data_IF_997176236327
#
_entry.id   IF_997176236327
#
_cell.length_a   1.000
_cell.length_b   1.000
_cell.length_c   1.000
_cell.angle_alpha   90.00
_cell.angle_beta   90.00
_cell.angle_gamma   90.00
#
_symmetry.space_group_name_H-M   'P 1'
#
loop_
_entity.id
_entity.type
_entity.pdbx_description
1 polymer ?
#
# COMPACT_ATOMS: atom_id res chain seq x y z
N UNK A 1 -16.48 -12.77 6.68
CA UNK A 1 -17.42 -11.62 5.96
C UNK A 1 -17.33 -11.62 4.69
N UNK A 2 -18.39 -10.99 4.12
CA UNK A 2 -17.97 -10.46 2.37
C UNK A 2 -17.78 -9.13 2.37
N UNK A 3 -16.79 -8.45 1.25
CA UNK A 3 -15.71 -7.69 1.64
C UNK A 3 -16.50 -6.19 1.52
N UNK A 4 -17.41 -6.25 0.88
CA UNK A 4 -18.60 -4.96 0.68
C UNK A 4 -19.12 -4.88 2.18
N UNK A 5 -19.14 -5.42 3.19
CA UNK A 5 -19.48 -5.23 4.22
C UNK A 5 -18.43 -4.07 5.10
N UNK A 6 -17.26 -4.66 4.77
CA UNK A 6 -15.92 -2.66 5.00
C UNK A 6 -16.95 -1.56 4.92
N UNK A 7 -17.72 -1.25 3.75
CA UNK A 7 -18.45 -0.29 3.60
C UNK A 7 -18.89 0.65 4.49
N UNK A 8 -19.33 -0.49 5.49
CA UNK A 8 -19.95 0.05 6.68
C UNK A 8 -19.26 0.13 8.23
N UNK A 9 -17.80 -0.09 7.72
CA UNK A 9 -17.17 -0.60 9.01
C UNK A 9 -16.62 0.38 10.15
N UNK A 10 -16.83 1.76 9.44
CA UNK A 10 -16.25 3.04 9.84
C UNK A 10 -14.59 3.19 9.50
N UNK A 11 -14.33 4.17 10.69
CA UNK A 11 -12.69 4.15 10.94
C UNK A 11 -12.00 3.55 11.43
N UNK A 12 -12.87 2.53 12.61
CA UNK A 12 -12.23 1.89 13.38
C UNK A 12 -13.13 0.26 13.84
N UNK A 13 -12.51 -0.35 12.56
CA UNK A 13 -13.64 -1.45 12.85
C UNK A 13 -13.07 -2.58 13.72
N UNK A 14 -13.37 -3.77 14.47
CA UNK A 14 -13.12 -4.71 15.54
C UNK A 14 -12.14 -5.45 14.79
N UNK A 15 -10.80 -5.75 15.08
CA UNK A 15 -9.64 -7.02 14.85
C UNK A 15 -9.68 -7.64 15.57
N UNK A 16 -9.04 -8.85 15.04
CA UNK A 16 -9.15 -9.37 13.49
C UNK A 16 -10.00 -9.24 13.45
N UNK A 17 -10.14 -9.36 11.63
CA UNK A 17 -11.50 -9.84 10.97
C UNK A 17 -11.24 -10.55 9.52
N UNK A 18 -11.64 -11.34 9.86
CA UNK A 18 -11.96 -13.00 8.28
C UNK A 18 -13.19 -11.69 7.07
N UNK A 19 -12.12 -11.81 6.14
CA UNK A 19 -12.89 -11.28 4.80
C UNK A 19 -12.74 -12.42 3.91
N UNK A 20 -13.94 -12.97 3.18
CA UNK A 20 -13.93 -13.64 2.14
C UNK A 20 -13.06 -13.27 0.40
N UNK A 21 -12.39 -13.37 0.08
CA UNK A 21 -11.72 -12.58 -1.41
C UNK A 21 -11.52 -14.24 -2.14
N UNK A 22 -11.77 -14.18 -3.40
CA UNK A 22 -11.63 -15.34 -4.49
C UNK A 22 -10.10 -14.49 -5.25
N UNK A 23 -9.33 -15.34 -5.74
CA UNK A 23 -8.52 -15.20 -6.93
C UNK A 23 -8.15 -16.26 -7.51
N UNK A 24 -7.94 -16.08 -9.20
CA UNK A 24 -7.17 -17.09 -9.89
C UNK A 24 -7.06 -18.74 -9.41
N UNK A 25 -6.82 -18.95 -8.32
CA UNK A 25 -6.55 -20.13 -7.66
C UNK A 25 -7.89 -20.50 -6.87
N UNK A 26 -9.02 -19.57 -6.63
CA UNK A 26 -10.75 -20.23 -5.88
C UNK A 26 -10.25 -19.14 -4.45
N UNK A 27 -11.49 -19.51 -3.77
CA UNK A 27 -11.65 -18.67 -2.73
C UNK A 27 -11.12 -18.70 -1.86
N UNK A 28 -10.79 -18.04 -1.04
CA UNK A 28 -9.76 -17.87 -0.01
C UNK A 28 -10.39 -16.90 1.32
N UNK A 29 -9.82 -16.98 2.48
CA UNK A 29 -9.95 -15.97 3.27
C UNK A 29 -8.93 -15.41 4.16
N UNK A 30 -9.06 -14.01 3.62
CA UNK A 30 -7.98 -12.77 4.17
C UNK A 30 -8.28 -12.61 5.61
N UNK A 31 -7.36 -12.74 6.58
CA UNK A 31 -6.88 -12.85 8.13
C UNK A 31 -6.62 -11.04 8.21
N UNK A 32 -7.32 -9.72 8.06
CA UNK A 32 -6.58 -8.62 8.49
C UNK A 32 -6.54 -8.82 10.33
N UNK A 33 -5.39 -8.23 10.07
CA UNK A 33 -4.83 -8.16 11.44
C UNK A 33 -4.93 -6.82 12.40
N UNK A 34 -4.32 -5.65 11.24
CA UNK A 34 -3.89 -4.41 11.81
C UNK A 34 -4.16 -3.55 10.78
N UNK A 35 -4.83 -2.07 11.00
CA UNK A 35 -4.94 -1.21 10.08
C UNK A 35 -4.14 0.02 9.74
N UNK A 36 -3.71 0.29 9.09
CA UNK A 36 -2.25 1.44 8.80
C UNK A 36 -2.78 2.39 8.03
N UNK A 37 -4.25 2.61 7.35
CA UNK A 37 -4.50 3.41 6.69
C UNK A 37 -6.37 3.26 5.90
N UNK A 38 -7.20 3.82 6.65
CA UNK A 38 -8.44 4.37 6.77
C UNK A 38 -9.36 5.27 6.01
N UNK A 39 -9.84 5.29 4.75
CA UNK A 39 -11.21 6.29 4.27
C UNK A 39 -12.10 5.23 4.26
N UNK A 40 -13.17 5.85 5.26
CA UNK A 40 -14.20 5.00 5.59
C UNK A 40 -14.85 5.06 4.37
N UNK A 41 -15.25 3.64 4.23
CA UNK A 41 -16.60 3.21 3.23
C UNK A 41 -15.73 3.41 1.57
N UNK A 42 -14.38 3.27 1.60
CA UNK A 42 -13.63 3.45 0.72
C UNK A 42 -12.34 2.44 0.71
N UNK A 43 -11.58 2.64 1.48
CA UNK A 43 -10.14 2.08 1.44
C UNK A 43 -10.06 2.12 2.24
N UNK A 44 -9.42 0.55 3.08
CA UNK A 44 -9.09 -0.11 4.07
C UNK A 44 -7.52 -0.65 3.77
N UNK A 45 -6.48 -0.20 4.38
CA UNK A 45 -5.02 -0.96 4.25
C UNK A 45 -4.54 -0.99 5.26
N UNK A 46 -3.86 -2.14 5.54
CA UNK A 46 -3.71 -3.31 6.80
C UNK A 46 -2.46 -4.36 6.16
N UNK A 47 -2.07 -4.79 7.60
CA UNK A 47 -1.61 -6.06 7.69
C UNK A 47 -2.61 -6.85 7.75
N UNK A 48 -2.58 -8.45 6.80
CA UNK A 48 -3.11 -9.44 6.95
C UNK A 48 -2.67 -10.98 6.89
N UNK A 49 -3.24 -11.81 6.73
CA UNK A 49 -2.69 -12.95 6.49
C UNK A 49 -3.54 -13.56 5.23
N UNK A 50 -2.64 -14.16 4.29
CA UNK A 50 -3.24 -14.64 2.80
C UNK A 50 -2.53 -15.95 2.91
N UNK A 51 -3.57 -17.25 2.66
CA UNK A 51 -2.72 -18.34 2.74
C UNK A 51 -1.50 -18.90 3.65
N UNK A 52 -1.58 -18.15 4.90
CA UNK A 52 -0.57 -18.98 5.63
C UNK A 52 0.74 -17.84 5.36
N UNK A 53 0.68 -16.50 4.65
CA UNK A 53 1.61 -15.67 4.35
C UNK A 53 0.77 -14.26 4.74
N UNK A 54 2.26 -13.31 5.30
CA UNK A 54 1.72 -12.21 5.60
C UNK A 54 2.10 -11.14 4.75
N UNK A 55 0.90 -10.28 4.89
CA UNK A 55 0.63 -9.61 3.34
C UNK A 55 0.12 -7.73 4.07
N UNK A 56 0.39 -7.04 2.74
CA UNK A 56 -0.27 -6.00 3.03
C UNK A 56 -1.44 -5.73 1.98
N UNK A 57 -2.16 -5.58 2.51
CA UNK A 57 -3.75 -5.74 1.66
C UNK A 57 -4.37 -4.35 1.83
N UNK A 58 -4.70 -4.35 0.58
CA UNK A 58 -5.54 -3.14 0.48
C UNK A 58 -6.94 -2.80 -0.05
N UNK A 59 -8.23 -2.92 0.43
CA UNK A 59 -9.22 -3.25 0.51
C UNK A 59 -10.22 -2.11 0.04
N UNK A 60 -10.65 -1.95 -1.21
CA UNK A 60 -11.51 -0.84 -2.03
C UNK A 60 -12.79 -1.46 -2.30
N UNK A 61 -13.32 -0.57 -1.23
CA UNK A 61 -15.07 -0.87 -1.30
C UNK A 61 -15.89 0.18 -2.16
N UNK A 62 -17.20 0.39 -1.72
CA UNK A 62 -18.06 1.66 -2.37
C UNK A 62 -18.14 1.61 -3.89
N UNK A 63 -18.89 2.98 -4.09
CA UNK A 63 -19.39 2.91 -5.78
C UNK A 63 -18.55 3.25 -6.23
N UNK A 64 -17.39 3.42 -6.21
CA UNK A 64 -15.87 3.71 -7.09
C UNK A 64 -14.52 2.78 -6.96
N UNK A 65 -14.96 1.64 -6.04
CA UNK A 65 -14.31 0.35 -5.59
C UNK A 65 -13.62 0.34 -6.79
N UNK A 66 -14.34 -0.55 -8.23
CA UNK A 66 -13.34 -0.92 -9.25
C UNK A 66 -13.15 -0.13 -10.19
N UNK A 67 -13.27 1.25 -10.02
CA UNK A 67 -12.19 2.17 -11.04
C UNK A 67 -11.11 2.97 -10.06
N UNK A 68 -11.07 2.59 -8.70
CA UNK A 68 -10.09 2.96 -7.91
C UNK A 68 -8.81 1.36 -7.97
N UNK A 69 -9.87 0.75 -7.99
CA UNK A 69 -9.02 -0.77 -7.97
C UNK A 69 -8.18 -1.26 -10.10
N UNK A 70 -9.13 -0.79 -10.57
CA UNK A 70 -7.85 -0.64 -11.96
C UNK A 70 -7.28 0.32 -12.09
N UNK A 71 -7.35 1.42 -11.57
CA UNK A 71 -6.30 2.67 -11.64
C UNK A 71 -5.00 2.11 -10.71
N UNK A 72 -4.97 1.62 -9.49
CA UNK A 72 -4.00 0.97 -8.57
C UNK A 72 -3.42 -0.08 -9.37
N UNK A 73 -4.12 -1.01 -9.86
CA UNK A 73 -3.60 -2.32 -10.32
C UNK A 73 -2.34 -2.08 -11.56
N UNK A 74 -3.39 -1.14 -12.39
CA UNK A 74 -2.71 -0.43 -13.44
C UNK A 74 -1.45 0.18 -13.40
N UNK A 75 -1.18 1.08 -12.15
CA UNK A 75 -0.20 2.00 -11.34
C UNK A 75 1.04 1.01 -11.10
N UNK A 76 0.69 -0.35 -10.19
CA UNK A 76 1.69 -1.08 -10.14
C UNK A 76 2.32 -1.79 -10.87
N UNK A 77 1.74 -2.31 -12.03
CA UNK A 77 1.69 -3.07 -13.13
C UNK A 77 2.80 -2.28 -13.78
N UNK A 78 2.79 -1.12 -13.90
CA UNK A 78 3.61 -0.18 -14.82
C UNK A 78 4.86 0.63 -14.10
N UNK A 79 4.73 0.51 -12.61
CA UNK A 79 6.29 0.54 -11.77
C UNK A 79 6.86 -0.76 -12.28
N UNK A 80 6.29 -1.79 -11.64
CA UNK A 80 7.12 -3.14 -12.26
C UNK A 80 7.99 -3.49 -13.48
N UNK A 81 7.20 -2.60 -14.49
CA UNK A 81 7.57 -3.23 -15.64
C UNK A 81 8.75 -2.04 -16.24
N UNK A 82 8.71 -0.90 -15.49
CA UNK A 82 9.48 0.10 -15.68
C UNK A 82 11.21 -0.54 -14.74
N UNK A 83 11.05 -1.35 -14.02
CA UNK A 83 11.94 -1.60 -13.04
C UNK A 83 11.94 -0.96 -12.13
N UNK A 84 11.13 -0.47 -11.81
CA UNK A 84 11.32 0.49 -10.09
C UNK A 84 10.71 -0.19 -9.40
N UNK A 85 11.36 -0.48 -7.83
CA UNK A 85 11.44 -0.74 -7.14
C UNK A 85 10.03 -0.90 -6.10
N UNK A 86 9.34 -1.77 -6.00
CA UNK A 86 7.98 -1.71 -5.29
C UNK A 86 7.82 -3.01 -4.83
N UNK A 87 6.58 -3.03 -3.69
CA UNK A 87 6.31 -4.39 -3.07
C UNK A 87 5.50 -4.89 -3.99
N UNK A 88 6.04 -6.50 -3.97
CA UNK A 88 5.58 -7.28 -4.82
C UNK A 88 4.04 -7.53 -4.69
N UNK A 89 3.58 -7.51 -6.06
CA UNK A 89 1.96 -8.01 -5.98
C UNK A 89 1.79 -9.62 -5.58
N UNK A 90 1.44 -9.89 -4.94
CA UNK A 90 0.84 -11.22 -4.86
C UNK A 90 -0.28 -12.07 -5.37
N UNK A 91 -1.14 -11.05 -5.23
CA UNK A 91 -2.77 -11.38 -5.86
C UNK A 91 -3.52 -10.33 -5.75
N UNK A 92 -4.35 -10.52 -6.66
CA UNK A 92 -5.32 -8.94 -6.67
C UNK A 92 -6.49 -9.61 -7.42
N UNK A 93 -7.72 -9.05 -7.31
CA UNK A 93 -9.00 -9.47 -7.24
C UNK A 93 -10.15 -8.22 -7.52
N UNK A 94 -11.30 -8.37 -8.55
CA UNK A 94 -12.29 -7.58 -8.59
C UNK A 94 -13.58 -8.53 -8.61
N UNK A 95 -14.36 -8.39 -7.38
CA UNK A 95 -15.77 -8.89 -7.12
C UNK A 95 -16.81 -7.81 -7.72
N UNK A 96 -17.50 -8.81 -7.95
CA UNK A 96 -18.85 -7.58 -8.39
C UNK A 96 -19.50 -7.63 -7.51
N UNK A 97 -19.76 -6.30 -6.94
CA UNK A 97 -20.67 -6.08 -5.97
C UNK A 97 -19.99 -5.74 -4.47
N UNK A 98 -18.84 -6.30 -4.88
CA UNK A 98 -18.55 -6.44 -3.42
C UNK A 98 -17.17 -5.42 -3.46
N UNK A 99 -16.16 -5.34 -4.33
CA UNK A 99 -15.20 -4.40 -4.28
C UNK A 99 -14.16 -4.96 -4.91
N UNK A 100 -12.87 -4.62 -4.81
CA UNK A 100 -11.45 -4.65 -5.55
C UNK A 100 -10.61 -4.88 -4.23
N UNK A 101 -9.59 -5.60 -4.19
CA UNK A 101 -8.45 -6.10 -3.58
C UNK A 101 -7.45 -5.96 -4.16
N UNK A 102 -5.89 -5.87 -3.25
CA UNK A 102 -4.64 -5.97 -3.75
C UNK A 102 -3.88 -6.44 -2.45
N UNK A 103 -3.06 -7.65 -2.98
CA UNK A 103 -2.45 -8.29 -1.91
C UNK A 103 -0.87 -7.79 -1.95
N UNK A 104 0.21 -7.25 -1.45
CA UNK A 104 1.38 -7.07 -1.34
C UNK A 104 1.86 -8.12 -0.48
N UNK A 105 3.63 -8.25 -0.73
CA UNK A 105 4.30 -8.56 0.18
C UNK A 105 4.21 -7.49 1.57
N UNK A 106 4.16 -8.54 2.52
CA UNK A 106 4.62 -7.84 3.59
C UNK A 106 5.60 -7.47 3.58
N UNK A 107 6.60 -5.90 3.60
CA UNK A 107 7.90 -5.54 4.19
C UNK A 107 8.10 -5.74 5.26
N UNK A 108 8.56 -6.38 5.93
CA UNK A 108 9.00 -6.55 7.46
C UNK A 108 10.03 -5.26 7.81
N UNK A 109 10.29 -4.33 9.01
CA UNK A 109 10.57 -3.91 9.51
C UNK A 109 11.00 -2.53 8.67
N UNK A 110 9.84 -2.63 7.58
CA UNK A 110 10.18 -1.22 6.79
C UNK A 110 9.74 -0.14 7.20
N UNK A 111 10.47 1.11 7.10
CA UNK A 111 10.27 2.33 7.50
C UNK A 111 9.45 3.15 6.73
N UNK A 112 8.66 4.24 6.73
CA UNK A 112 7.84 5.20 5.48
C UNK A 112 9.52 6.32 6.13
N UNK A 113 9.55 7.07 5.00
CA UNK A 113 10.14 8.15 5.10
C UNK A 113 9.74 9.29 5.53
N UNK A 114 8.26 9.22 5.68
CA UNK A 114 7.60 10.19 6.82
C UNK A 114 8.05 10.23 8.40
N UNK A 115 8.47 8.96 8.65
CA UNK A 115 8.54 8.55 9.66
C UNK A 115 9.80 8.86 10.00
N UNK A 116 10.99 8.99 9.20
CA UNK A 116 12.18 8.85 9.07
C UNK A 116 12.69 10.24 8.94
N UNK A 117 12.00 11.24 8.58
CA UNK A 117 11.71 12.41 8.47
C UNK A 117 11.27 13.35 9.88
N UNK A 118 10.39 12.58 10.28
CA UNK A 118 9.98 12.89 11.59
C UNK A 118 11.09 12.82 12.56
N UNK A 119 12.09 11.96 12.61
CA UNK A 119 12.64 11.65 13.65
C UNK A 119 13.83 12.68 13.26
N UNK A 120 14.15 13.26 12.27
CA UNK A 120 14.90 14.38 12.36
C UNK A 120 14.91 15.71 11.89
N UNK A 121 13.55 16.10 12.47
CA UNK A 121 12.77 17.68 11.65
C UNK A 121 13.08 18.61 12.82
N UNK A 122 13.47 17.95 13.67
CA UNK A 122 14.03 18.28 14.77
C UNK A 122 15.35 19.43 14.95
N UNK A 123 16.11 18.57 14.18
CA UNK A 123 17.63 19.00 14.37
C UNK A 123 17.98 20.37 13.35
N UNK A 124 18.92 20.88 13.56
CA UNK A 124 19.66 22.43 13.23
C UNK A 124 19.30 22.18 11.46
N UNK A 125 18.72 23.17 10.50
CA UNK A 125 18.58 22.91 9.47
C UNK A 125 20.13 22.58 8.71
N UNK A 126 19.53 21.48 7.63
CA UNK A 126 20.68 21.19 6.41
C UNK A 126 21.45 19.98 7.36
N UNK A 127 20.83 19.36 8.64
CA UNK A 127 22.12 18.37 8.93
C UNK A 127 22.04 17.16 8.34
N UNK A 128 23.14 16.65 7.97
CA UNK A 128 23.60 15.33 7.12
C UNK A 128 22.08 14.34 7.34
N UNK A 129 21.66 14.08 8.28
CA UNK A 129 20.61 13.22 8.85
C UNK A 129 19.20 13.80 7.84
N UNK A 130 18.90 14.85 7.94
CA UNK A 130 17.58 15.85 7.26
C UNK A 130 18.45 15.35 5.52
N UNK A 131 19.07 15.61 5.63
CA UNK A 131 19.66 15.53 3.81
C UNK A 131 19.75 14.49 3.30
N UNK A 132 20.12 13.71 4.01
CA UNK A 132 20.26 11.92 3.43
C UNK A 132 18.41 11.48 3.28
N UNK A 133 17.57 11.21 4.36
CA UNK A 133 16.55 11.32 3.91
C UNK A 133 15.48 12.18 2.69
N UNK A 134 15.97 13.13 2.55
CA UNK A 134 15.58 14.12 1.67
C UNK A 134 16.11 13.86 0.19
N UNK A 135 17.72 13.04 0.10
CA UNK A 135 17.88 13.01 -1.00
C UNK A 135 17.40 11.30 -1.40
N UNK A 136 17.22 10.29 -0.37
CA UNK A 136 16.48 9.28 -0.90
C UNK A 136 15.04 9.28 -1.42
N UNK A 137 14.39 10.34 -0.99
CA UNK A 137 13.22 10.83 -1.51
C UNK A 137 13.18 11.89 -2.53
N UNK A 138 14.00 12.37 -3.36
CA UNK A 138 14.17 13.31 -4.66
C UNK A 138 15.35 11.98 -5.47
N UNK A 139 16.05 10.83 -4.71
CA UNK A 139 16.09 10.11 -6.29
C UNK A 139 15.13 9.12 -6.34
N UNK A 140 14.20 8.99 -5.22
CA UNK A 140 13.38 7.98 -5.82
C UNK A 140 12.47 8.56 -7.47
N UNK A 141 11.87 9.96 -6.95
CA UNK A 141 11.10 10.69 -7.91
C UNK A 141 12.01 11.28 -8.95
N UNK A 142 13.36 11.16 -9.12
CA UNK A 142 14.09 11.58 -9.96
C UNK A 142 14.33 9.82 -11.05
N UNK A 143 14.61 9.24 -11.01
CA UNK A 143 14.49 7.96 -10.96
C UNK A 143 12.93 7.51 -11.69
N UNK A 144 11.94 7.62 -11.29
CA UNK A 144 10.57 7.61 -11.60
C UNK A 144 10.10 8.84 -12.85
N UNK A 145 10.58 9.80 -12.90
CA UNK A 145 10.34 10.85 -13.69
C UNK A 145 11.27 10.72 -14.89
N UNK A 146 12.54 9.72 -14.95
CA UNK A 146 13.75 9.90 -15.92
C UNK A 146 12.82 8.62 -16.65
N UNK A 147 11.99 7.73 -16.08
CA UNK A 147 11.11 6.76 -16.77
C UNK A 147 9.95 7.28 -17.46
N UNK A 148 9.61 8.19 -17.42
CA UNK A 148 8.28 9.50 -17.89
C UNK A 148 7.13 9.19 -16.76
N UNK A 149 7.23 8.76 -15.47
CA UNK A 149 6.31 8.47 -14.85
C UNK A 149 6.36 9.79 -13.71
N UNK A 150 5.42 9.85 -13.12
CA UNK A 150 4.77 10.87 -12.79
C UNK A 150 3.58 9.90 -11.49
N UNK A 151 3.92 10.21 -10.00
CA UNK A 151 2.72 10.11 -9.08
C UNK A 151 1.67 11.46 -9.03
N UNK A 152 0.59 11.23 -8.61
CA UNK A 152 -0.61 12.25 -8.63
C UNK A 152 -0.91 12.67 -6.67
N UNK A 153 -0.57 11.67 -5.89
CA UNK A 153 -0.41 11.60 -4.39
C UNK A 153 0.89 10.62 -3.99
N UNK A 154 1.79 11.97 -4.64
CA UNK A 154 3.25 11.28 -3.93
C UNK A 154 3.41 12.21 -3.01
N UNK A 155 3.88 11.36 -1.84
CA UNK A 155 4.35 12.22 -0.27
C UNK A 155 4.99 11.28 0.50
N UNK A 156 6.03 11.58 1.84
CA UNK A 156 6.89 10.66 2.09
C UNK A 156 6.89 9.23 2.54
N UNK A 157 4.86 9.10 3.42
CA UNK A 157 4.37 7.58 3.64
C UNK A 157 4.12 6.86 2.68
N UNK A 158 4.35 6.83 1.15
CA UNK A 158 4.01 6.22 0.46
C UNK A 158 5.42 6.14 -0.13
N UNK A 159 6.66 6.04 0.11
CA UNK A 159 8.21 5.87 -0.11
C UNK A 159 8.47 5.04 1.29
N UNK A 160 8.92 3.96 0.95
CA UNK A 160 9.00 2.42 2.12
C UNK A 160 10.35 2.49 1.49
N UNK A 161 11.55 2.67 3.02
CA UNK A 161 12.87 1.92 3.40
C UNK A 161 13.02 0.80 3.55
N UNK A 162 13.49 0.00 3.32
CA UNK A 162 13.67 -1.14 4.61
C UNK A 162 14.98 -1.76 3.81
N UNK A 163 16.61 -2.03 4.46
CA UNK A 163 17.72 -2.41 4.30
C UNK A 163 18.60 -1.39 2.65
N UNK A 164 18.21 -0.67 3.17
CA UNK A 164 19.42 0.03 1.98
C UNK A 164 18.30 0.07 0.59
N UNK A 165 17.56 0.00 0.55
CA UNK A 165 16.31 -0.46 -0.93
C UNK A 165 15.22 0.49 -0.13
N UNK A 166 14.62 1.76 -1.50
CA UNK A 166 13.60 2.11 -1.26
C UNK A 166 12.13 1.93 -2.47
N UNK A 167 11.67 1.59 -1.81
CA UNK A 167 10.08 1.10 -2.49
C UNK A 167 9.18 2.02 -2.93
N UNK A 168 9.09 2.03 -3.73
CA UNK A 168 7.37 3.26 -4.64
C UNK A 168 6.50 2.77 -4.10
#
# INVERSE_FOLDING_TARGET
MRLSALKNAGRTPSLPMTIELADAAGPGQLQLLSLLRVLPGQRYVGAAVWRGRAVLAKLLVGSKAARHFQRELKGVRLLAEQGLTTPLLLADGLQEGEGGWLLFEFIDGAESLADAWQAVEGLPPLADEQTAVLAEALGAIARMHAKGLWQEDLHLDNLLRQSGKLYL
#
